data_IF_905551478471
#
_entry.id   IF_905551478471
#
_cell.length_a   1.000
_cell.length_b   1.000
_cell.length_c   1.000
_cell.angle_alpha   90.00
_cell.angle_beta   90.00
_cell.angle_gamma   90.00
#
_symmetry.space_group_name_H-M   'P 1'
#
loop_
_entity.id
_entity.type
_entity.pdbx_description
1 polymer ?
#
# COMPACT_ATOMS: atom_id res chain seq x y z
N UNK A 1 5.47 -16.15 -16.06
CA UNK A 1 4.52 -17.20 -15.53
C UNK A 1 3.93 -15.78 -14.80
N UNK A 2 2.49 -16.21 -13.99
CA UNK A 2 1.86 -14.85 -13.45
C UNK A 2 1.41 -15.17 -12.26
N UNK A 3 1.87 -14.40 -11.05
CA UNK A 3 0.96 -14.63 -9.94
C UNK A 3 0.05 -13.56 -9.22
N UNK A 4 -0.48 -13.83 -8.46
CA UNK A 4 -1.84 -13.00 -7.91
C UNK A 4 -1.43 -12.57 -6.63
N UNK A 5 -1.40 -11.28 -5.79
CA UNK A 5 -0.90 -11.24 -4.51
C UNK A 5 -1.37 -9.63 -4.00
N UNK A 6 -1.63 -9.12 -2.98
CA UNK A 6 -2.04 -8.27 -2.69
C UNK A 6 -1.39 -7.82 -1.66
N UNK A 7 -0.77 -6.45 -1.75
CA UNK A 7 0.18 -6.14 -0.43
C UNK A 7 -0.11 -4.33 0.19
N UNK A 8 -0.77 -4.22 1.39
CA UNK A 8 -0.68 -3.08 2.15
C UNK A 8 -0.05 -2.55 2.49
N UNK A 9 1.45 -3.45 2.64
CA UNK A 9 2.77 -2.80 3.09
C UNK A 9 3.92 -2.71 1.98
N UNK A 10 4.22 -1.96 1.14
CA UNK A 10 5.27 -1.00 0.42
C UNK A 10 6.51 -1.98 0.42
N UNK A 11 6.87 -2.33 1.92
CA UNK A 11 8.31 -3.26 2.20
C UNK A 11 8.23 -4.48 2.26
N UNK A 12 6.82 -5.19 2.36
CA UNK A 12 6.77 -6.65 2.10
C UNK A 12 6.07 -6.63 0.72
N UNK A 13 6.06 -5.75 0.27
CA UNK A 13 5.91 -6.24 -1.23
C UNK A 13 7.43 -6.31 -1.97
N UNK A 14 8.02 -5.50 -1.70
CA UNK A 14 9.46 -5.30 -2.14
C UNK A 14 10.47 -6.34 -1.71
N UNK A 15 10.02 -6.87 -0.60
CA UNK A 15 11.00 -8.08 -0.28
C UNK A 15 10.43 -9.50 -0.89
N UNK A 16 9.30 -9.53 -0.93
CA UNK A 16 8.38 -10.36 -1.60
C UNK A 16 8.66 -10.45 -3.45
N UNK A 17 8.69 -9.72 -4.01
CA UNK A 17 9.16 -9.29 -5.52
C UNK A 17 10.51 -9.62 -5.55
N UNK A 18 11.60 -9.52 -4.71
CA UNK A 18 12.72 -9.75 -4.20
C UNK A 18 12.89 -11.38 -4.50
N UNK A 19 12.39 -11.83 -3.61
CA UNK A 19 12.53 -13.30 -3.10
C UNK A 19 11.98 -13.88 -4.57
N UNK A 20 11.23 -13.51 -5.32
CA UNK A 20 11.01 -13.75 -6.99
C UNK A 20 12.05 -13.86 -7.64
N UNK A 21 13.17 -12.60 -7.53
CA UNK A 21 14.00 -12.02 -8.94
C UNK A 21 15.19 -13.03 -8.38
N UNK A 22 15.17 -13.58 -7.01
CA UNK A 22 16.23 -14.26 -6.49
C UNK A 22 16.22 -15.83 -6.77
N UNK A 23 15.06 -16.39 -7.22
CA UNK A 23 14.48 -17.85 -7.78
C UNK A 23 14.98 -17.43 -9.03
N UNK A 24 15.47 -16.99 -10.19
CA UNK A 24 15.45 -16.78 -11.08
C UNK A 24 14.85 -16.01 -12.32
N UNK A 25 13.55 -15.24 -11.50
CA UNK A 25 12.74 -14.49 -12.10
C UNK A 25 13.18 -12.62 -12.52
N UNK A 26 12.89 -12.87 -13.72
CA UNK A 26 12.69 -11.14 -13.79
C UNK A 26 11.02 -10.65 -13.92
N UNK A 27 10.63 -9.37 -13.14
CA UNK A 27 9.60 -8.97 -13.36
C UNK A 27 9.18 -7.81 -14.65
N UNK A 28 8.49 -8.18 -15.77
CA UNK A 28 8.25 -7.70 -16.80
C UNK A 28 6.87 -6.58 -16.95
N UNK A 29 5.66 -7.00 -16.10
CA UNK A 29 4.61 -5.80 -15.67
C UNK A 29 4.07 -6.75 -14.36
N UNK A 30 3.72 -5.20 -13.70
CA UNK A 30 2.71 -5.30 -13.18
C UNK A 30 1.70 -4.95 -12.89
N UNK A 31 0.55 -5.26 -12.79
CA UNK A 31 -0.98 -4.59 -12.86
C UNK A 31 -1.46 -4.05 -11.29
N UNK A 32 -1.99 -2.89 -11.22
CA UNK A 32 -2.86 -2.41 -10.29
C UNK A 32 -3.73 -3.25 -9.74
N UNK A 33 -3.97 -4.08 -10.05
CA UNK A 33 -4.85 -5.31 -9.54
C UNK A 33 -4.06 -6.61 -8.35
N UNK A 34 -3.06 -6.21 -8.59
CA UNK A 34 -2.43 -6.85 -7.84
C UNK A 34 -1.64 -8.28 -8.49
N UNK A 35 -1.32 -8.31 -10.27
CA UNK A 35 -1.15 -9.29 -10.93
C UNK A 35 0.29 -8.92 -11.56
N UNK A 36 0.76 -9.87 -10.71
CA UNK A 36 2.71 -9.91 -11.29
C UNK A 36 3.25 -10.91 -12.59
N UNK A 37 3.96 -10.25 -13.62
CA UNK A 37 4.09 -11.04 -14.94
C UNK A 37 5.74 -11.48 -14.49
N UNK A 38 5.89 -12.39 -14.46
CA UNK A 38 7.66 -12.74 -14.61
C UNK A 38 8.31 -13.42 -15.48
N UNK A 39 9.32 -13.85 -15.96
CA UNK A 39 9.91 -14.53 -16.94
C UNK A 39 11.29 -14.69 -16.42
N UNK A 40 11.53 -16.35 -17.03
CA UNK A 40 12.78 -16.72 -16.18
C UNK A 40 13.90 -16.25 -16.83
N UNK A 41 15.00 -16.20 -16.24
CA UNK A 41 16.13 -14.96 -16.37
C UNK A 41 17.54 -15.90 -15.73
N UNK A 42 18.67 -15.72 -15.98
CA UNK A 42 19.81 -16.43 -15.73
C UNK A 42 20.99 -15.08 -15.11
N UNK A 43 19.97 -14.39 -15.26
CA UNK A 43 20.73 -12.46 -14.47
C UNK A 43 19.71 -12.40 -13.17
N UNK A 44 20.71 -11.98 -12.60
CA UNK A 44 20.18 -11.29 -11.18
C UNK A 44 19.58 -10.32 -11.44
N UNK A 45 18.46 -10.41 -10.78
CA UNK A 45 17.87 -8.78 -10.90
C UNK A 45 17.52 -8.63 -9.76
N UNK A 46 17.25 -6.71 -8.70
CA UNK A 46 16.64 -6.49 -7.53
C UNK A 46 15.96 -5.80 -8.13
N UNK A 47 14.86 -5.27 -6.95
CA UNK A 47 13.75 -4.28 -7.30
C UNK A 47 13.42 -3.48 -6.00
N UNK A 48 13.02 -2.27 -6.41
CA UNK A 48 13.26 -1.28 -5.15
C UNK A 48 11.96 -0.70 -5.80
N UNK A 49 10.83 -0.16 -4.40
CA UNK A 49 9.62 0.61 -4.75
C UNK A 49 9.90 1.61 -3.99
N UNK A 50 9.81 3.16 -4.93
CA UNK A 50 9.51 4.52 -4.57
C UNK A 50 7.92 4.66 -4.55
N UNK A 51 7.54 5.90 -3.77
CA UNK A 51 6.10 6.34 -3.41
C UNK A 51 6.36 7.65 -4.00
N UNK A 52 5.68 8.23 -4.83
CA UNK A 52 5.40 9.47 -5.28
C UNK A 52 4.26 9.91 -5.09
N UNK A 53 4.20 11.36 -4.88
CA UNK A 53 2.80 12.16 -4.89
C UNK A 53 2.41 12.58 -6.69
N UNK A 54 1.59 13.61 -6.89
CA UNK A 54 0.86 14.07 -8.13
C UNK A 54 2.31 14.81 -8.73
N UNK A 55 3.09 14.01 -9.90
CA UNK A 55 4.00 14.98 -10.48
C UNK A 55 3.45 15.21 -11.92
N UNK A 56 4.04 16.57 -12.43
CA UNK A 56 3.58 17.07 -14.28
C UNK A 56 4.35 16.40 -14.52
N UNK A 57 4.24 16.01 -16.27
CA UNK A 57 4.70 15.19 -17.30
C UNK A 57 6.01 15.36 -17.17
N UNK A 58 6.46 16.92 -17.51
CA UNK A 58 8.13 17.23 -17.65
C UNK A 58 8.48 16.70 -16.63
N UNK A 59 8.42 17.03 -14.79
CA UNK A 59 9.03 16.05 -13.53
C UNK A 59 8.88 14.63 -13.50
N UNK A 60 8.13 14.29 -14.35
CA UNK A 60 7.68 12.82 -13.95
C UNK A 60 8.88 12.33 -15.21
N UNK A 61 8.77 12.62 -16.42
CA UNK A 61 9.80 12.46 -17.16
C UNK A 61 11.49 12.71 -16.33
N UNK A 62 11.68 14.10 -15.86
CA UNK A 62 13.00 14.34 -15.19
C UNK A 62 12.86 12.99 -14.22
N UNK A 63 12.34 12.52 -13.15
CA UNK A 63 12.49 12.01 -12.55
C UNK A 63 12.74 10.83 -12.86
N UNK A 64 12.47 10.38 -13.87
CA UNK A 64 12.28 8.69 -14.42
C UNK A 64 13.92 8.96 -15.19
N UNK A 65 14.64 9.84 -16.07
CA UNK A 65 15.77 9.92 -16.63
C UNK A 65 16.54 10.07 -15.29
N UNK A 66 16.37 10.50 -14.35
CA UNK A 66 17.68 10.51 -13.17
C UNK A 66 18.01 8.91 -12.97
N UNK A 67 16.41 7.67 -12.48
CA UNK A 67 16.76 7.09 -12.37
C UNK A 67 17.50 5.91 -13.61
N UNK A 68 17.19 5.95 -14.68
CA UNK A 68 17.64 5.42 -15.70
C UNK A 68 19.46 5.54 -16.15
N UNK A 69 19.72 6.77 -16.22
CA UNK A 69 20.84 6.87 -15.75
C UNK A 69 21.79 6.55 -14.77
N UNK A 70 21.18 5.67 -13.51
CA UNK A 70 22.22 5.01 -12.27
C UNK A 70 21.30 3.57 -13.16
N UNK A 71 21.10 2.68 -13.95
CA UNK A 71 20.56 1.78 -14.85
C UNK A 71 19.24 1.28 -14.27
N UNK A 72 18.70 1.57 -13.61
CA UNK A 72 17.25 1.37 -13.02
C UNK A 72 15.66 1.29 -14.52
N UNK A 73 15.52 0.33 -14.18
CA UNK A 73 14.18 0.55 -15.25
C UNK A 73 12.80 0.64 -14.91
N UNK A 74 12.21 1.17 -14.84
CA UNK A 74 10.71 1.61 -14.28
C UNK A 74 9.66 0.71 -15.23
N UNK A 75 9.25 -0.28 -14.07
CA UNK A 75 8.49 -1.33 -14.84
C UNK A 75 6.92 -1.03 -14.44
N UNK A 76 6.61 -0.10 -13.38
CA UNK A 76 5.17 0.88 -13.50
C UNK A 76 4.69 1.30 -12.63
N UNK A 77 4.31 2.57 -12.83
CA UNK A 77 3.86 3.66 -11.77
C UNK A 77 2.98 4.67 -12.67
N UNK A 78 2.15 5.06 -12.14
CA UNK A 78 2.01 7.08 -12.68
C UNK A 78 2.17 8.10 -12.07
N UNK A 79 2.24 9.04 -12.79
CA UNK A 79 2.82 10.23 -12.51
C UNK A 79 1.50 10.70 -11.87
N UNK A 80 0.15 10.18 -11.74
CA UNK A 80 -1.16 11.03 -10.60
C UNK A 80 -0.25 10.78 -9.12
N UNK A 81 0.66 9.84 -8.95
CA UNK A 81 1.07 9.17 -7.38
C UNK A 81 1.02 7.95 -7.55
N UNK A 82 1.06 7.36 -6.18
CA UNK A 82 1.54 6.20 -6.00
C UNK A 82 2.46 5.36 -5.93
N UNK A 83 3.00 3.78 -6.00
CA UNK A 83 3.71 3.17 -6.16
C UNK A 83 4.52 3.61 -7.60
N UNK A 84 5.83 3.21 -7.29
CA UNK A 84 6.77 3.21 -8.95
C UNK A 84 7.85 2.44 -8.18
N UNK A 85 7.67 1.57 -9.59
CA UNK A 85 8.19 0.01 -9.37
C UNK A 85 9.68 0.23 -10.36
N UNK A 86 10.71 -0.17 -9.29
CA UNK A 86 12.07 -0.08 -10.40
C UNK A 86 12.75 -1.17 -10.22
N UNK A 87 13.46 -1.72 -11.53
CA UNK A 87 14.38 -2.80 -11.30
C UNK A 87 15.37 -2.46 -12.06
N UNK A 88 16.52 -2.96 -11.90
CA UNK A 88 17.88 -3.19 -12.27
C UNK A 88 18.77 -4.61 -12.07
N UNK A 89 19.77 -4.61 -12.87
CA UNK A 89 20.32 -5.60 -12.34
C UNK A 89 21.23 -5.68 -11.20
N UNK A 90 21.01 -7.19 -10.60
CA UNK A 90 22.34 -7.23 -9.80
C UNK A 90 23.50 -6.40 -9.83
N UNK A 91 23.83 -4.99 -8.77
CA UNK A 91 25.27 -4.91 -8.73
C UNK A 91 25.58 -4.83 -7.43
N UNK A 92 26.70 -3.65 -7.23
CA UNK A 92 27.26 -3.17 -5.85
C UNK A 92 26.38 -2.18 -5.19
N UNK A 93 25.45 -1.64 -6.05
CA UNK A 93 24.67 -0.27 -5.26
C UNK A 93 23.13 -0.86 -5.80
N UNK A 94 22.37 -1.64 -5.15
CA UNK A 94 20.98 -2.04 -5.15
C UNK A 94 20.19 -1.12 -4.43
N UNK A 95 20.52 0.15 -4.03
CA UNK A 95 19.70 0.92 -3.26
C UNK A 95 19.17 2.01 -4.45
N UNK A 96 18.08 2.68 -3.96
CA UNK A 96 17.25 3.65 -4.69
C UNK A 96 17.82 5.41 -4.63
N UNK A 97 17.66 5.07 -3.00
CA UNK A 97 18.37 6.58 -1.93
C UNK A 97 19.61 6.47 -2.25
N UNK A 98 19.99 7.53 -2.26
CA UNK A 98 21.54 7.38 -2.02
C UNK A 98 22.02 8.28 -0.80
N UNK A 99 20.71 8.93 -0.53
CA UNK A 99 21.28 10.21 0.86
C UNK A 99 19.97 9.90 1.81
N UNK A 100 20.23 10.23 3.21
CA UNK A 100 19.00 9.98 4.13
C UNK A 100 17.82 10.84 4.23
N UNK A 101 18.27 11.80 3.56
CA UNK A 101 17.26 12.69 3.64
C UNK A 101 16.25 12.56 2.27
N UNK A 102 16.61 12.02 1.42
CA UNK A 102 15.48 11.15 0.30
C UNK A 102 14.81 10.51 0.60
N UNK A 103 15.34 9.29 1.56
CA UNK A 103 14.62 8.09 2.09
C UNK A 103 13.56 8.76 3.78
N UNK A 104 14.09 9.85 4.17
CA UNK A 104 13.44 10.65 5.02
C UNK A 104 12.11 11.30 4.43
N UNK A 105 11.84 11.58 3.04
CA UNK A 105 11.01 12.35 2.46
C UNK A 105 10.55 11.38 1.59
N UNK A 106 10.77 10.05 0.84
CA UNK A 106 9.95 8.76 0.86
C UNK A 106 8.74 8.72 2.27
N UNK A 107 9.32 8.44 3.62
CA UNK A 107 8.56 7.97 4.21
C UNK A 107 7.60 8.89 5.06
N UNK A 108 7.86 10.28 4.54
CA UNK A 108 7.04 11.79 4.90
C UNK A 108 5.53 11.30 4.55
N UNK A 109 6.52 11.06 2.79
CA UNK A 109 4.92 10.97 1.64
C UNK A 109 4.18 9.84 2.11
N UNK A 110 4.88 8.66 2.36
CA UNK A 110 4.09 7.68 2.87
C UNK A 110 3.27 7.93 3.90
N UNK A 111 3.80 8.33 5.24
CA UNK A 111 2.80 8.74 6.39
C UNK A 111 1.57 9.82 5.97
N UNK A 112 2.00 11.03 4.92
CA UNK A 112 1.14 11.50 4.94
C UNK A 112 -0.17 10.79 3.93
N UNK A 113 0.08 9.92 2.83
CA UNK A 113 -0.83 9.24 2.23
C UNK A 113 -1.78 8.05 3.07
N UNK A 114 -1.05 7.82 3.99
CA UNK A 114 -1.82 6.04 4.77
C UNK A 114 -2.53 7.89 5.71
N UNK A 115 -1.96 8.43 6.51
CA UNK A 115 -2.95 9.44 7.28
C UNK A 115 -3.84 10.30 6.62
N UNK A 116 -3.89 10.18 5.50
CA UNK A 116 -5.52 11.40 4.94
C UNK A 116 -6.03 9.96 4.68
N UNK A 117 -5.26 9.26 4.09
CA UNK A 117 -6.86 7.90 4.15
C UNK A 117 -7.47 7.29 5.09
N UNK A 118 -7.10 7.32 6.49
CA UNK A 118 -7.15 7.15 7.66
C UNK A 118 -8.11 8.45 8.02
N UNK A 119 -7.95 9.42 7.87
CA UNK A 119 -8.85 10.22 8.11
C UNK A 119 -10.26 10.57 7.46
N UNK A 120 -9.96 9.98 5.92
CA UNK A 120 -11.34 9.71 4.87
C UNK A 120 -12.01 8.40 5.33
N UNK A 121 -11.29 7.43 6.40
CA UNK A 121 -11.90 6.14 6.68
C UNK A 121 -12.31 6.27 8.13
N UNK A 122 -12.42 7.55 8.71
CA UNK A 122 -12.74 8.31 9.94
C UNK A 122 -14.22 8.82 9.58
N UNK A 123 -13.66 9.90 8.69
CA UNK A 123 -14.96 10.94 8.36
C UNK A 123 -16.58 9.85 7.83
N UNK A 124 -15.93 8.66 6.90
CA UNK A 124 -16.58 7.81 6.11
C UNK A 124 -17.73 6.92 7.61
N UNK A 125 -17.31 6.87 8.65
CA UNK A 125 -17.68 6.28 9.67
C UNK A 125 -18.59 7.00 10.54
N UNK A 126 -18.78 8.02 10.36
CA UNK A 126 -19.61 9.35 11.13
C UNK A 126 -21.03 9.33 11.28
N UNK A 127 -21.47 8.32 9.97
CA UNK A 127 -22.90 7.95 10.31
C UNK A 127 -23.17 6.81 10.64
N UNK A 128 -21.95 6.02 11.45
CA UNK A 128 -21.98 4.57 12.13
C UNK A 128 -21.98 4.62 13.71
N UNK A 129 -21.75 6.29 14.03
CA UNK A 129 -21.25 6.21 15.34
C UNK A 129 -21.94 6.13 16.33
N UNK A 130 -23.52 5.70 16.23
CA UNK A 130 -24.56 5.82 17.04
C UNK A 130 -24.60 4.16 16.99
N UNK A 131 -24.35 3.66 17.68
CA UNK A 131 -24.58 1.60 18.21
C UNK A 131 -25.96 1.48 17.77
N UNK A 132 -27.00 2.35 17.87
CA UNK A 132 -28.11 1.80 18.27
C UNK A 132 -28.74 1.59 16.07
N UNK A 133 -27.79 2.63 15.44
CA UNK A 133 -27.94 2.39 14.46
C UNK A 133 -27.80 0.88 13.42
N UNK A 134 -26.64 0.16 14.60
CA UNK A 134 -25.92 -0.77 13.70
C UNK A 134 -26.75 -2.05 13.22
N UNK A 135 -27.56 -2.02 14.14
CA UNK A 135 -28.79 -3.06 14.09
C UNK A 135 -30.00 -2.44 13.86
N UNK A 136 -30.97 -3.01 13.17
CA UNK A 136 -32.95 -2.92 13.12
C UNK A 136 -32.94 -2.32 14.28
N UNK A 137 -33.83 -1.37 14.59
CA UNK A 137 -34.26 -1.14 16.18
C UNK A 137 -35.37 -2.33 16.64
N UNK A 138 -36.17 -2.79 15.80
CA UNK A 138 -36.82 -3.98 16.25
C UNK A 138 -36.07 -5.31 16.42
N UNK A 139 -34.62 -5.41 16.33
CA UNK A 139 -34.37 -6.83 16.27
C UNK A 139 -34.26 -7.17 18.18
N UNK A 140 -34.56 -6.09 19.08
CA UNK A 140 -34.17 -6.53 20.36
C UNK A 140 -35.43 -6.33 20.87
N UNK A 141 -36.60 -6.47 20.13
CA UNK A 141 -37.99 -6.56 20.64
C UNK A 141 -38.53 -7.94 20.11
N UNK A 142 -37.54 -8.62 19.04
CA UNK A 142 -37.80 -10.16 19.08
C UNK A 142 -37.85 -11.33 19.77
N UNK A 143 -38.31 -12.26 20.17
CA UNK A 143 -38.21 -13.50 20.86
C UNK A 143 -38.13 -14.82 20.00
N UNK A 144 -37.47 -15.49 20.60
CA UNK A 144 -36.92 -17.10 20.27
C UNK A 144 -36.18 -16.99 18.99
N UNK A 145 -36.34 -18.24 18.48
CA UNK A 145 -35.34 -18.75 17.04
C UNK A 145 -35.85 -17.45 15.69
N UNK A 146 -37.02 -16.46 16.22
CA UNK A 146 -36.83 -15.23 15.18
C UNK A 146 -35.50 -14.18 15.53
N UNK A 147 -35.47 -13.94 16.68
CA UNK A 147 -33.93 -13.12 17.08
C UNK A 147 -32.87 -13.61 16.45
N UNK A 148 -33.10 -14.84 17.09
CA UNK A 148 -30.89 -15.45 16.28
C UNK A 148 -31.07 -15.29 15.16
N UNK A 149 -32.25 -15.91 13.93
CA UNK A 149 -31.87 -15.73 12.25
C UNK A 149 -31.72 -14.34 12.20
N UNK A 150 -33.05 -13.30 12.76
CA UNK A 150 -32.21 -11.87 12.31
C UNK A 150 -31.06 -11.20 12.59
N UNK A 151 -30.40 -11.50 13.61
CA UNK A 151 -29.38 -11.06 14.38
C UNK A 151 -28.12 -11.98 13.23
N UNK A 152 -28.27 -13.24 13.46
CA UNK A 152 -27.50 -13.63 12.47
C UNK A 152 -27.41 -13.14 10.91
N UNK A 153 -28.58 -13.20 10.22
CA UNK A 153 -28.47 -12.29 9.04
C UNK A 153 -28.17 -10.72 9.33
N UNK A 154 -28.38 -9.90 10.04
CA UNK A 154 -27.94 -8.71 10.11
C UNK A 154 -26.47 -8.64 10.53
N UNK A 155 -25.62 -9.36 11.12
CA UNK A 155 -24.07 -9.22 11.60
C UNK A 155 -23.35 -9.09 10.46
N UNK A 156 -23.65 -9.55 8.96
CA UNK A 156 -22.67 -9.46 8.40
C UNK A 156 -22.45 -7.70 7.93
N UNK A 157 -23.76 -7.51 7.82
CA UNK A 157 -24.00 -5.98 7.60
C UNK A 157 -23.71 -4.78 8.60
N UNK A 158 -23.78 -5.17 9.59
CA UNK A 158 -23.26 -4.50 11.38
C UNK A 158 -21.18 -4.93 10.48
N UNK A 159 -21.00 -5.58 10.14
CA UNK A 159 -19.36 -5.86 9.81
C UNK A 159 -19.35 -5.04 8.59
N UNK A 160 -19.96 -4.68 8.15
CA UNK A 160 -19.36 -4.00 7.08
C UNK A 160 -19.76 -2.61 7.09
N UNK A 161 -21.41 -2.20 8.28
CA UNK A 161 -21.00 -1.02 8.95
C UNK A 161 -19.81 -0.41 9.42
N UNK A 162 -18.99 -1.52 10.04
CA UNK A 162 -17.71 -1.37 11.07
C UNK A 162 -16.74 -1.16 10.40
N UNK A 163 -16.56 -1.44 9.29
CA UNK A 163 -15.48 -1.53 7.96
C UNK A 163 -14.93 -0.42 8.04
N UNK A 164 -15.23 0.73 8.09
CA UNK A 164 -14.33 1.51 7.97
C UNK A 164 -13.66 2.44 9.27
N UNK A 165 -14.40 1.71 10.32
CA UNK A 165 -13.37 2.37 11.82
C UNK A 165 -12.18 1.22 11.72
N UNK A 166 -12.58 -0.10 11.41
CA UNK A 166 -11.56 -1.16 11.19
C UNK A 166 -10.31 -1.03 10.58
N UNK A 167 -10.79 -0.24 9.09
CA UNK A 167 -9.57 0.41 8.30
C UNK A 167 -9.08 1.68 8.84
N UNK A 168 -9.65 2.59 9.46
CA UNK A 168 -9.11 3.81 10.00
C UNK A 168 -7.62 3.09 11.40
N UNK A 169 -8.60 2.29 11.92
CA UNK A 169 -7.59 1.44 12.81
C UNK A 169 -5.57 1.25 12.03
N UNK A 170 -6.56 0.28 11.32
CA UNK A 170 -5.61 -0.11 10.54
C UNK A 170 -4.11 0.78 9.68
N UNK A 171 -4.80 1.58 9.36
CA UNK A 171 -4.20 2.30 8.53
C UNK A 171 -3.28 3.41 9.48
N UNK A 172 -4.22 4.11 10.62
CA UNK A 172 -3.63 4.59 11.81
C UNK A 172 -2.09 4.32 12.01
N UNK A 173 -2.03 2.54 12.61
CA UNK A 173 -1.23 1.69 12.59
C UNK A 173 0.28 1.90 11.68
N UNK A 174 -0.15 1.97 10.45
CA UNK A 174 0.72 2.07 9.14
C UNK A 174 1.29 3.32 9.22
N UNK A 175 0.18 4.31 9.27
CA UNK A 175 0.96 6.07 9.61
C UNK A 175 2.10 6.25 10.40
N UNK A 176 1.72 5.42 12.03
CA UNK A 176 2.35 5.22 12.98
C UNK A 176 4.06 4.85 12.53
N UNK A 177 4.10 3.85 11.81
CA UNK A 177 5.04 3.13 11.29
C UNK A 177 6.07 4.13 10.45
N UNK A 178 5.51 4.28 9.48
CA UNK A 178 5.87 5.59 9.02
C UNK A 178 6.17 7.04 9.47
N UNK A 179 5.92 7.35 10.13
CA UNK A 179 6.02 8.21 11.34
C UNK A 179 7.68 8.09 12.19
N UNK A 180 7.40 6.76 12.73
CA UNK A 180 9.06 6.25 13.41
C UNK A 180 9.93 6.41 12.32
N UNK A 181 9.54 5.99 11.28
CA UNK A 181 10.72 5.74 10.13
C UNK A 181 11.20 6.89 9.66
N UNK A 182 10.35 7.80 9.70
CA UNK A 182 10.12 9.30 9.56
C UNK A 182 11.46 10.01 10.42
N UNK A 183 11.43 10.08 11.68
CA UNK A 183 11.36 10.44 13.11
C UNK A 183 12.88 10.03 13.36
N UNK A 184 12.95 8.96 13.02
CA UNK A 184 14.56 8.60 13.22
C UNK A 184 15.38 8.91 12.32
N UNK A 185 15.09 8.98 10.81
CA UNK A 185 16.33 9.42 9.75
C UNK A 185 15.89 10.64 9.71
N UNK A 186 15.14 11.66 10.30
CA UNK A 186 15.16 13.10 10.21
C UNK A 186 16.28 13.29 11.38
N UNK A 187 17.87 13.94 10.75
CA UNK A 187 18.65 14.38 11.64
C UNK A 187 17.84 16.02 12.20
N UNK A 188 18.39 16.37 13.91
CA UNK A 188 17.33 17.32 14.15
C UNK A 188 18.67 18.54 13.57
#
# INVERSE_FOLDING_TARGET
MKRFKVFFDIEKEEQWLNEQLQEGYRCTNISGLGIYTFERTDKRYVMRLDYQDYLPKKKFMEYKGIYEDFGWSHIEGHRLGGRQYWQKEGDDQNEIFSDRQSMANYYKRLMGYSFSLCMLMLFAATPYTDYSELYHTGLWSMQGDLFWKAFLFETPFVLLKLSPVLLSIFLGTISYKFFRRYSMLKEK
#
